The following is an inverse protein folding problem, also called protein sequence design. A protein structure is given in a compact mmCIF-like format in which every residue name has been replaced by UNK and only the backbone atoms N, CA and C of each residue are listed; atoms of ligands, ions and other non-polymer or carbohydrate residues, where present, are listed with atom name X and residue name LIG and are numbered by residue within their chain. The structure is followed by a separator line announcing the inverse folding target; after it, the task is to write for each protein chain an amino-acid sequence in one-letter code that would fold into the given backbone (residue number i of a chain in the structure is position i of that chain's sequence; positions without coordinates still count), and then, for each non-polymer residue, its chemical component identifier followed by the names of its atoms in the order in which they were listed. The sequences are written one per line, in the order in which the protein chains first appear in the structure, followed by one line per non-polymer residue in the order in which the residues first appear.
data_IF_554072078572
#
_entry.id   IF_554072078572
#
_cell.length_a   1.000
_cell.length_b   1.000
_cell.length_c   1.000
_cell.angle_alpha   90.00
_cell.angle_beta   90.00
_cell.angle_gamma   90.00
#
_symmetry.space_group_name_H-M   'P 1'
#
loop_
_entity.id
_entity.type
_entity.pdbx_description
1 polymer ?
#
# COMPACT_ATOMS: atom_id res chain seq x y z
N UNK A 1 -9.22 -27.53 11.42
CA UNK A 1 -8.04 -26.88 11.87
C UNK A 1 -7.23 -25.55 11.13
N UNK A 2 -7.56 -24.33 11.71
CA UNK A 2 -6.69 -23.09 11.20
C UNK A 2 -5.51 -23.43 10.33
N UNK A 3 -4.91 -23.55 9.18
CA UNK A 3 -3.89 -23.59 8.81
C UNK A 3 -2.21 -22.49 8.95
N UNK A 4 -2.84 -21.60 9.03
CA UNK A 4 -2.69 -20.17 9.17
C UNK A 4 -1.91 -20.31 10.82
N UNK A 5 -3.33 -20.61 11.94
CA UNK A 5 -2.87 -20.58 13.36
C UNK A 5 -1.58 -21.58 13.62
N UNK A 6 -1.86 -22.68 12.69
CA UNK A 6 -0.90 -24.26 13.02
C UNK A 6 0.37 -23.47 12.52
N UNK A 7 0.40 -22.49 11.47
CA UNK A 7 2.12 -21.96 11.15
C UNK A 7 2.41 -20.73 11.89
N UNK A 8 1.62 -19.88 12.20
CA UNK A 8 2.23 -19.39 13.29
C UNK A 8 2.27 -19.53 15.08
N UNK A 9 2.11 -20.74 15.04
CA UNK A 9 2.24 -21.15 16.03
C UNK A 9 4.19 -22.11 15.68
N UNK A 10 3.97 -22.60 14.25
CA UNK A 10 5.48 -23.46 14.19
C UNK A 10 6.51 -22.51 13.33
N UNK A 11 6.24 -21.30 13.00
CA UNK A 11 6.49 -20.42 12.32
C UNK A 11 7.83 -19.40 13.18
N UNK A 12 9.48 -19.67 12.75
CA UNK A 12 9.94 -19.18 13.41
C UNK A 12 9.51 -17.76 13.34
N UNK A 13 10.20 -16.83 14.01
CA UNK A 13 10.26 -15.31 14.11
C UNK A 13 11.41 -14.65 13.06
N UNK A 14 12.39 -15.13 12.33
CA UNK A 14 12.82 -15.13 11.15
C UNK A 14 11.77 -15.49 9.75
N UNK A 15 11.53 -16.58 9.96
CA UNK A 15 10.41 -17.00 9.05
C UNK A 15 9.54 -15.73 8.43
N UNK A 16 8.57 -15.41 9.29
CA UNK A 16 7.78 -14.18 9.88
C UNK A 16 8.32 -13.22 8.81
N UNK A 17 9.40 -12.64 9.60
CA UNK A 17 10.23 -11.37 9.18
C UNK A 17 10.39 -11.87 7.43
N UNK A 18 10.92 -12.59 7.40
CA UNK A 18 10.84 -12.89 5.80
C UNK A 18 9.80 -13.21 4.60
N UNK A 19 8.14 -13.61 5.43
CA UNK A 19 7.32 -13.47 4.84
C UNK A 19 6.66 -12.30 4.32
N UNK A 20 7.40 -11.24 5.37
CA UNK A 20 6.79 -9.95 5.61
C UNK A 20 7.68 -9.02 4.85
N UNK A 21 8.60 -9.65 4.88
CA UNK A 21 9.84 -8.98 3.79
C UNK A 21 9.27 -9.06 2.21
N UNK A 22 8.93 -10.59 1.90
CA UNK A 22 8.64 -10.66 0.45
C UNK A 22 7.44 -10.20 0.48
N UNK A 23 6.50 -9.95 1.12
CA UNK A 23 4.87 -9.06 0.48
C UNK A 23 5.44 -8.02 0.48
N UNK A 24 6.02 -7.19 1.34
CA UNK A 24 6.05 -5.64 1.17
C UNK A 24 7.08 -5.81 -0.07
N UNK A 25 8.68 -6.25 -0.47
CA UNK A 25 8.56 -6.37 -2.19
C UNK A 25 7.93 -6.37 -3.04
N UNK A 26 6.75 -7.47 -3.23
CA UNK A 26 5.68 -7.33 -3.97
C UNK A 26 4.49 -6.22 -4.16
N UNK A 27 4.27 -6.14 -2.89
CA UNK A 27 3.41 -4.65 -2.80
C UNK A 27 4.17 -3.18 -3.03
N UNK A 28 5.64 -2.99 -2.86
CA UNK A 28 6.30 -1.75 -3.60
C UNK A 28 6.38 -1.84 -5.24
N UNK A 29 6.73 -3.43 -6.09
CA UNK A 29 6.61 -3.31 -7.03
C UNK A 29 4.88 -3.49 -7.93
N UNK A 30 4.15 -3.47 -7.34
CA UNK A 30 3.18 -3.36 -7.47
C UNK A 30 2.76 -1.87 -7.75
N UNK A 31 2.88 -1.17 -6.48
CA UNK A 31 3.01 0.02 -6.45
C UNK A 31 4.00 0.63 -7.82
N UNK A 32 4.80 0.49 -8.23
CA UNK A 32 5.97 1.04 -9.68
C UNK A 32 5.21 0.31 -10.43
N UNK A 33 4.95 -0.48 -10.97
CA UNK A 33 4.49 -0.83 -11.81
C UNK A 33 2.68 0.08 -12.28
N UNK A 34 1.88 0.29 -10.95
CA UNK A 34 0.97 1.09 -11.34
C UNK A 34 1.34 2.53 -12.41
N UNK A 35 2.31 2.78 -10.94
CA UNK A 35 3.05 4.66 -11.42
C UNK A 35 3.59 4.22 -12.79
N UNK A 36 4.40 3.35 -13.22
CA UNK A 36 5.37 3.73 -14.33
C UNK A 36 4.47 3.29 -15.76
N UNK A 37 3.48 2.63 -15.26
CA UNK A 37 2.00 2.26 -16.53
C UNK A 37 1.29 3.56 -16.53
N UNK A 38 0.80 4.51 -16.02
CA UNK A 38 0.39 5.55 -15.97
C UNK A 38 1.26 6.73 -16.60
N UNK A 39 2.64 7.20 -16.04
CA UNK A 39 3.29 7.84 -16.64
C UNK A 39 3.14 7.23 -18.34
N UNK A 40 3.53 6.42 -18.47
CA UNK A 40 3.69 5.36 -19.83
C UNK A 40 5.30 5.01 -20.10
N UNK A 41 6.23 4.96 -19.25
CA UNK A 41 7.06 4.78 -19.02
C UNK A 41 7.58 2.83 -18.61
N UNK A 42 6.73 2.20 -19.12
CA UNK A 42 6.48 0.93 -18.50
C UNK A 42 7.61 -0.24 -18.57
N UNK A 43 8.20 0.51 -19.62
CA UNK A 43 9.71 -0.27 -19.62
C UNK A 43 10.67 -0.33 -18.85
N UNK A 44 10.45 1.05 -17.93
CA UNK A 44 11.81 1.08 -16.79
C UNK A 44 11.58 0.05 -15.84
N UNK A 45 9.91 -0.24 -15.86
CA UNK A 45 9.97 -1.78 -14.73
C UNK A 45 11.22 -2.81 -14.45
N UNK A 46 11.93 -2.99 -16.13
CA UNK A 46 12.67 -3.85 -16.40
C UNK A 46 14.36 -3.39 -16.04
N UNK A 47 14.24 -1.93 -15.44
CA UNK A 47 15.85 -1.55 -15.54
C UNK A 47 15.78 -1.05 -13.83
N UNK A 48 14.78 -1.67 -13.16
CA UNK A 48 14.83 -1.43 -11.52
C UNK A 48 15.62 -2.75 -11.15
N UNK A 49 16.83 -2.30 -10.27
CA UNK A 49 17.35 -3.24 -9.64
C UNK A 49 17.02 -3.61 -8.30
N UNK A 50 16.94 -5.27 -7.94
CA UNK A 50 16.32 -5.66 -6.67
C UNK A 50 16.62 -4.97 -5.40
N UNK A 51 18.06 -3.86 -5.18
CA UNK A 51 18.35 -3.59 -4.57
C UNK A 51 17.39 -2.14 -3.84
N UNK A 52 16.85 -1.34 -5.28
CA UNK A 52 16.63 -0.12 -5.11
C UNK A 52 14.95 -0.55 -4.53
N UNK A 53 14.31 -1.73 -4.82
CA UNK A 53 13.32 -2.35 -4.78
C UNK A 53 13.33 -2.92 -3.23
N UNK A 54 14.63 -3.26 -2.82
CA UNK A 54 14.57 -3.52 -1.40
C UNK A 54 14.48 -2.07 -0.96
N UNK A 55 14.92 -1.39 -0.75
CA UNK A 55 15.31 0.00 -0.19
C UNK A 55 13.80 0.72 0.02
N UNK A 56 13.38 0.84 -1.46
CA UNK A 56 11.77 1.34 -1.43
C UNK A 56 10.73 0.35 -0.98
N UNK A 57 10.63 -0.73 -0.31
CA UNK A 57 10.22 -1.55 -0.07
C UNK A 57 10.12 -1.25 1.94
N UNK A 58 11.55 -0.90 2.48
CA UNK A 58 11.97 -0.69 3.46
C UNK A 58 10.85 -0.09 4.62
N UNK A 59 10.34 1.36 4.15
CA UNK A 59 9.76 2.00 4.68
C UNK A 59 8.21 1.26 4.71
N UNK A 60 7.52 0.41 3.54
CA UNK A 60 6.56 0.17 3.36
C UNK A 60 6.56 -1.39 4.64
N UNK A 61 7.67 -2.25 4.83
CA UNK A 61 7.72 -2.86 5.67
C UNK A 61 7.62 -2.34 7.10
N UNK A 62 8.31 -1.30 7.20
CA UNK A 62 8.07 -1.15 8.77
C UNK A 62 6.73 -0.31 9.17
N UNK A 63 6.34 0.41 8.20
CA UNK A 63 4.59 0.64 8.41
C UNK A 63 4.12 -0.40 8.45
N UNK A 64 3.94 -1.63 8.11
CA UNK A 64 3.01 -3.10 8.44
C UNK A 64 3.89 -3.26 9.18
N UNK A 65 4.76 -3.66 9.59
CA UNK A 65 4.95 -4.42 11.11
C UNK A 65 4.24 -3.41 12.10
N UNK A 66 4.54 -2.07 12.17
CA UNK A 66 3.81 -1.32 13.17
C UNK A 66 2.24 -1.85 13.02
N UNK A 67 1.70 -1.20 12.45
CA UNK A 67 0.83 -2.09 11.38
C UNK A 67 0.06 -3.03 12.34
N UNK A 68 0.29 -4.17 12.02
CA UNK A 68 0.23 -5.62 12.81
C UNK A 68 0.67 -5.69 14.32
N UNK A 69 1.31 -5.23 14.94
CA UNK A 69 1.57 -4.96 16.10
C UNK A 69 0.95 -4.36 16.97
N UNK A 70 -0.13 -3.49 16.63
CA UNK A 70 -1.06 -2.33 16.59
C UNK A 70 -2.37 -3.18 16.61
N UNK A 71 -2.66 -3.97 15.42
CA UNK A 71 -3.42 -4.45 15.49
C UNK A 71 -4.01 -5.52 15.95
N UNK A 72 -2.35 -6.20 16.48
CA UNK A 72 -2.35 -7.59 17.37
C UNK A 72 -2.93 -6.85 18.84
N UNK A 73 -2.24 -6.12 19.13
CA UNK A 73 -2.62 -5.72 20.81
C UNK A 73 -4.24 -4.90 20.88
N UNK A 74 -4.93 -3.95 19.75
CA UNK A 74 -5.93 -3.76 19.49
C UNK A 74 -7.40 -4.96 20.01
N UNK A 75 -6.67 -6.02 18.93
CA UNK A 75 -7.76 -7.05 18.60
C UNK A 75 -7.70 -7.76 19.89
N UNK A 76 -6.56 -8.10 20.93
CA UNK A 76 -6.88 -8.54 22.04
C UNK A 76 -8.00 -7.34 22.99
N UNK A 77 -8.11 -6.40 22.91
CA UNK A 77 -8.50 -5.48 23.71
C UNK A 77 -10.07 -5.48 23.27
N UNK A 78 -10.33 -5.44 22.46
CA UNK A 78 -11.73 -4.73 21.79
C UNK A 78 -12.37 -6.15 21.42
N UNK A 79 -13.89 -5.97 21.61
CA UNK A 79 -14.64 -6.95 21.22
C UNK A 79 -14.98 -7.68 19.63
N UNK A 80 -15.86 -8.47 18.80
CA UNK A 80 -15.48 -8.80 17.82
C UNK A 80 -16.64 -7.97 17.44
N UNK A 81 -17.91 -7.39 17.85
CA UNK A 81 -18.61 -6.58 16.83
C UNK A 81 -18.07 -5.62 17.02
N UNK A 82 -17.45 -5.06 18.09
CA UNK A 82 -16.92 -3.38 17.98
C UNK A 82 -15.90 -3.36 16.77
N UNK A 83 -14.64 -4.25 16.72
CA UNK A 83 -14.61 -4.57 15.72
C UNK A 83 -14.95 -4.33 14.12
N UNK A 84 -15.72 -5.41 14.05
CA UNK A 84 -16.51 -5.84 12.80
C UNK A 84 -17.20 -4.05 12.33
N UNK A 85 -18.14 -3.51 13.57
CA UNK A 85 -18.33 -2.23 12.90
C UNK A 85 -17.40 -1.27 12.78
N UNK A 86 -16.03 -0.92 13.46
CA UNK A 86 -15.10 -0.38 13.18
C UNK A 86 -14.27 -0.28 11.55
N UNK A 87 -14.39 -1.45 11.47
CA UNK A 87 -13.46 -2.17 9.81
C UNK A 87 -14.67 -1.68 8.97
N UNK A 88 -15.84 -1.96 8.91
CA UNK A 88 -17.12 -1.85 7.52
C UNK A 88 -17.09 -0.13 7.46
N UNK A 89 -17.03 0.80 8.97
CA UNK A 89 -17.13 2.29 8.90
C UNK A 89 -16.27 2.69 8.01
N UNK A 90 -14.94 1.83 8.43
CA UNK A 90 -13.23 2.33 7.60
C UNK A 90 -13.44 2.27 7.00
N UNK A 91 -14.06 0.71 5.85
CA UNK A 91 -14.19 0.63 4.61
C UNK A 91 -15.34 1.72 3.62
N UNK A 92 -16.16 2.01 4.59
CA UNK A 92 -16.97 3.03 3.72
C UNK A 92 -16.43 4.05 3.52
N UNK A 93 -15.89 4.84 4.67
CA UNK A 93 -15.37 6.32 4.86
C UNK A 93 -13.88 5.99 3.70
N UNK A 94 -13.21 4.86 3.78
CA UNK A 94 -12.16 4.74 2.22
C UNK A 94 -12.65 5.21 0.93
N UNK A 95 -13.55 4.00 0.73
CA UNK A 95 -14.53 4.35 -0.65
C UNK A 95 -14.97 4.86 -1.03
N UNK A 96 -16.20 5.75 -0.13
CA UNK A 96 -16.89 6.88 -0.41
C UNK A 96 -16.22 8.19 -0.15
N UNK A 97 -15.20 8.21 0.57
CA UNK A 97 -14.04 9.30 0.43
C UNK A 97 -12.87 9.30 -0.48
N UNK A 98 -12.40 8.30 -1.07
CA UNK A 98 -11.80 8.30 -2.03
C UNK A 98 -13.09 8.95 -3.57
N UNK A 99 -14.01 8.08 -3.89
CA UNK A 99 -14.87 8.68 -4.74
C UNK A 99 -15.53 10.62 -4.41
N UNK A 100 -16.07 10.26 -3.58
CA UNK A 100 -15.68 12.18 -2.83
C UNK A 100 -14.47 13.10 -3.14
N UNK A 101 -13.45 12.58 -2.86
CA UNK A 101 -11.93 13.42 -2.92
C UNK A 101 -12.06 13.25 -4.68
N UNK A 102 -12.18 12.02 -5.43
CA UNK A 102 -11.92 11.77 -6.89
C UNK A 102 -13.03 12.95 -7.62
N UNK A 103 -14.26 12.92 -7.26
CA UNK A 103 -15.24 13.63 -7.98
C UNK A 103 -15.06 15.35 -7.57
N UNK A 104 -15.04 15.87 -6.29
CA UNK A 104 -15.25 17.17 -6.31
C UNK A 104 -13.74 17.97 -6.25
N UNK A 105 -12.09 17.19 -5.58
CA UNK A 105 -11.08 17.70 -5.69
C UNK A 105 -10.44 17.03 -6.52
N UNK A 106 -10.74 16.95 -7.93
CA UNK A 106 -9.99 16.28 -9.05
C UNK A 106 -8.89 17.05 -9.59
N UNK A 107 -8.89 18.40 -9.06
CA UNK A 107 -8.17 19.48 -9.56
C UNK A 107 -6.90 19.57 -8.16
N UNK A 108 -7.78 19.40 -6.85
CA UNK A 108 -6.68 19.06 -6.17
C UNK A 108 -5.85 18.15 -5.76
N UNK A 109 -5.12 17.31 -6.34
CA UNK A 109 -4.96 16.05 -6.33
C UNK A 109 -3.76 15.74 -4.44
N UNK A 110 -4.77 15.28 -4.01
CA UNK A 110 -3.99 15.10 -2.70
C UNK A 110 -3.81 13.78 -2.79
N UNK A 111 -2.12 13.53 -2.82
CA UNK A 111 -1.33 12.39 -2.87
C UNK A 111 -1.35 11.51 -1.02
N UNK A 112 -2.56 10.93 -1.41
CA UNK A 112 -2.19 9.48 0.22
C UNK A 112 -0.85 8.82 0.06
N UNK A 113 -0.05 9.33 1.29
CA UNK A 113 0.79 8.16 1.24
C UNK A 113 0.74 6.83 1.64
N UNK A 114 1.20 5.68 0.28
CA UNK A 114 1.23 4.34 0.75
C UNK A 114 1.28 3.72 2.00
N UNK A 115 2.31 4.34 2.90
CA UNK A 115 2.31 4.11 4.04
C UNK A 115 1.70 3.98 4.87
N UNK A 116 1.02 4.90 4.79
CA UNK A 116 -0.03 5.33 6.07
C UNK A 116 -1.23 4.69 5.61
N UNK A 117 -1.95 4.13 4.20
CA UNK A 117 -2.47 3.49 3.71
C UNK A 117 -2.55 1.69 4.15
N UNK A 118 -1.37 1.62 3.94
CA UNK A 118 -0.64 0.03 4.34
C UNK A 118 -0.74 -0.43 5.88
N UNK A 119 -0.78 0.89 6.55
CA UNK A 119 -0.75 0.82 7.97
C UNK A 119 -1.90 0.72 8.40
N UNK A 120 -3.14 1.41 7.86
CA UNK A 120 -4.44 1.17 8.47
C UNK A 120 -5.53 0.12 7.89
N UNK A 121 -4.72 -0.24 6.59
CA UNK A 121 -5.21 -1.43 6.33
C UNK A 121 -5.00 -3.14 7.00
N UNK A 122 -3.13 -3.10 7.23
CA UNK A 122 -2.88 -4.01 8.29
C UNK A 122 -3.52 -3.90 9.23
N UNK A 123 -3.24 -2.82 10.39
CA UNK A 123 -4.00 -3.21 11.35
C UNK A 123 -5.25 -2.94 11.09
N UNK A 124 -6.28 -2.89 10.82
CA UNK A 124 -7.81 -3.33 10.59
C UNK A 124 -8.08 -4.90 10.04
N UNK A 125 -7.10 -5.23 9.28
CA UNK A 125 -7.14 -6.64 9.01
C UNK A 125 -6.57 -7.61 10.08
N UNK A 126 -5.54 -6.96 10.81
CA UNK A 126 -5.08 -8.07 11.62
C UNK A 126 -6.58 -8.16 13.56
N UNK A 127 -6.65 -6.95 13.43
CA UNK A 127 -7.41 -6.60 14.43
C UNK A 127 -8.71 -7.64 14.37
N UNK A 128 -9.34 -7.58 12.66
CA UNK A 128 -10.47 -8.03 12.39
C UNK A 128 -10.08 -10.37 12.98
N UNK A 129 -8.77 -10.39 12.33
CA UNK A 129 -8.45 -11.88 11.59
C UNK A 129 -8.17 -12.51 13.63
N UNK A 130 -7.68 -11.67 14.48
CA UNK A 130 -7.60 -11.75 16.19
C UNK A 130 -9.15 -11.75 16.76
N UNK A 131 -9.74 -11.02 16.72
CA UNK A 131 -10.88 -10.84 17.65
C UNK A 131 -11.40 -12.15 16.78
N UNK A 132 -11.85 -12.51 15.38
CA UNK A 132 -12.39 -13.65 14.66
C UNK A 132 -12.13 -14.93 15.72
N UNK A 133 -10.55 -15.20 15.74
CA UNK A 133 -10.00 -16.39 16.20
C UNK A 133 -10.16 -16.47 17.62
N UNK A 134 -10.37 -15.41 18.24
CA UNK A 134 -10.78 -15.09 19.73
C UNK A 134 -12.18 -15.63 19.88
N UNK A 135 -13.06 -15.31 19.12
CA UNK A 135 -14.67 -15.18 19.19
C UNK A 135 -15.23 -16.94 18.89
N UNK A 136 -14.31 -17.15 18.11
CA UNK A 136 -14.43 -18.94 17.47
C UNK A 136 -13.95 -19.99 18.64
N UNK A 137 -12.92 -19.46 19.35
CA UNK A 137 -12.58 -20.09 20.65
C UNK A 137 -13.24 -19.89 21.99
N UNK A 138 -14.32 -19.27 21.99
CA UNK A 138 -15.01 -18.87 23.28
C UNK A 138 -16.38 -19.74 22.77
N UNK A 139 -16.92 -19.85 21.37
CA UNK A 139 -17.37 -20.99 21.24
C UNK A 139 -17.43 -21.81 21.55
N UNK A 140 -16.23 -22.58 20.84
CA UNK A 140 -15.48 -24.41 20.84
C UNK A 140 -15.22 -24.40 22.06
N UNK A 141 -14.99 -23.96 23.09
CA UNK A 141 -14.54 -24.39 24.35
C UNK A 141 -15.10 -25.26 25.22
N UNK A 142 -14.53 -26.63 25.29
CA UNK A 142 -15.52 -27.96 26.02
C UNK A 142 -15.93 -27.72 27.50
N UNK A 143 -16.14 -26.14 27.95
CA UNK A 143 -16.09 -26.01 29.27
C UNK A 143 -18.04 -24.90 29.12
N UNK A 144 -18.22 -24.48 27.89
CA UNK A 144 -19.24 -23.65 28.26
C UNK A 144 -20.49 -23.99 28.67
N UNK A 145 -21.01 -24.12 29.58
CA UNK A 145 -22.52 -24.22 30.24
C UNK A 145 -23.38 -23.17 29.66
N UNK A 146 -23.29 -22.36 28.85
CA UNK A 146 -24.27 -21.72 28.39
C UNK A 146 -25.39 -22.06 27.40
N UNK A 147 -26.52 -21.72 27.71
CA UNK A 147 -27.43 -21.46 26.46
C UNK A 147 -27.12 -21.71 25.17
N UNK A 148 -27.22 -22.74 24.22
CA UNK A 148 -26.65 -23.15 23.48
C UNK A 148 -27.11 -22.05 22.35
N UNK A 149 -26.29 -20.84 21.65
CA UNK A 149 -26.24 -19.89 21.31
C UNK A 149 -26.60 -20.52 19.79
N UNK A 150 -27.65 -20.97 19.05
CA UNK A 150 -28.16 -21.13 17.98
C UNK A 150 -27.16 -21.20 17.05
N UNK A 151 -26.60 -21.80 16.56
CA UNK A 151 -25.99 -22.10 15.16
C UNK A 151 -25.63 -21.13 14.55
N UNK A 152 -24.21 -20.07 14.84
CA UNK A 152 -24.03 -18.71 13.64
C UNK A 152 -25.02 -18.46 12.90
N UNK A 153 -25.37 -18.01 12.64
CA UNK A 153 -26.55 -18.15 11.15
C UNK A 153 -25.52 -17.91 9.81
N UNK A 154 -25.35 -18.70 9.12
CA UNK A 154 -24.43 -18.94 7.86
C UNK A 154 -24.42 -17.90 7.12
N UNK A 155 -25.14 -16.62 7.27
CA UNK A 155 -24.67 -15.15 6.60
C UNK A 155 -23.40 -14.25 7.76
N UNK A 156 -23.52 -14.88 8.65
CA UNK A 156 -22.27 -14.52 9.52
C UNK A 156 -20.64 -15.09 9.19
N UNK A 157 -21.10 -16.37 8.85
CA UNK A 157 -19.57 -17.13 8.05
C UNK A 157 -19.31 -16.73 6.42
N UNK A 158 -20.65 -16.11 6.12
CA UNK A 158 -20.33 -15.87 4.57
C UNK A 158 -19.77 -14.21 4.55
N UNK A 159 -20.17 -13.62 5.80
CA UNK A 159 -19.71 -12.38 5.70
C UNK A 159 -18.31 -11.99 6.43
N UNK A 160 -17.80 -13.16 7.35
CA UNK A 160 -16.48 -13.30 7.22
C UNK A 160 -15.86 -13.87 5.86
N UNK A 161 -16.10 -14.54 5.27
CA UNK A 161 -15.23 -15.00 4.43
C UNK A 161 -15.24 -13.89 3.17
N UNK A 162 -16.11 -13.01 3.06
CA UNK A 162 -15.97 -11.77 2.23
C UNK A 162 -15.01 -10.69 2.97
N UNK A 163 -14.71 -10.46 4.04
CA UNK A 163 -14.55 -9.71 4.71
C UNK A 163 -12.79 -9.75 4.46
N UNK A 164 -12.63 -11.35 4.60
CA UNK A 164 -10.94 -12.02 4.32
C UNK A 164 -10.63 -11.39 2.88
N UNK A 165 -11.32 -11.90 1.86
CA UNK A 165 -11.11 -11.98 0.69
C UNK A 165 -10.82 -10.50 -0.30
N UNK A 166 -11.79 -9.57 1.08
CA UNK A 166 -11.83 -8.21 0.46
C UNK A 166 -9.82 -7.55 1.04
N UNK A 167 -9.62 -8.16 2.35
CA UNK A 167 -8.48 -7.20 3.06
C UNK A 167 -7.32 -8.02 1.71
N UNK A 168 -7.60 -9.12 1.41
CA UNK A 168 -6.40 -9.72 0.55
C UNK A 168 -6.51 -8.74 -0.58
N UNK A 169 -7.78 -8.85 -1.27
CA UNK A 169 -7.76 -7.87 -2.58
C UNK A 169 -7.18 -6.41 -2.14
N UNK A 170 -7.49 -5.81 -1.53
CA UNK A 170 -7.08 -4.60 -0.98
C UNK A 170 -5.25 -4.43 -0.65
N UNK A 171 -5.03 -4.81 -0.09
CA UNK A 171 -3.82 -5.26 0.52
C UNK A 171 -2.51 -5.27 -1.20
N UNK A 172 -3.14 -6.44 -2.09
CA UNK A 172 -2.46 -6.16 -3.64
C UNK A 172 -2.96 -5.08 -4.65
N UNK A 173 -4.38 -4.58 -4.69
CA UNK A 173 -5.07 -3.68 -5.42
C UNK A 173 -4.71 -2.20 -4.85
N UNK A 174 -4.57 -2.05 -3.54
CA UNK A 174 -4.55 -0.59 -2.99
C UNK A 174 -3.24 0.17 -3.72
N UNK A 175 -1.91 -0.95 -3.46
CA UNK A 175 -1.04 -0.75 -3.81
C UNK A 175 -0.68 0.12 -5.31
N UNK A 176 -1.20 -0.59 -6.24
CA UNK A 176 -1.40 -0.59 -7.53
C UNK A 176 -2.30 0.89 -8.26
N UNK A 177 -3.61 0.72 -7.45
CA UNK A 177 -4.36 2.32 -7.36
C UNK A 177 -3.76 4.03 -7.20
N UNK A 178 -2.76 3.67 -5.93
CA UNK A 178 -2.13 4.57 -5.42
C UNK A 178 -0.86 5.07 -6.12
N UNK A 179 -0.42 3.92 -6.41
CA UNK A 179 1.03 4.17 -7.91
C UNK A 179 0.23 4.98 -9.32
N UNK A 180 -0.77 4.25 -9.64
CA UNK A 180 -1.42 5.02 -10.76
C UNK A 180 -1.70 6.06 -10.11
N UNK A 181 -2.54 7.09 -9.52
CA UNK A 181 -2.91 7.93 -8.81
C UNK A 181 -1.52 9.34 -8.79
N UNK A 182 -0.44 8.67 -8.42
CA UNK A 182 0.96 9.73 -8.54
C UNK A 182 1.33 10.12 -9.45
N UNK A 183 1.33 8.49 -10.17
CA UNK A 183 1.56 8.87 -12.12
C UNK A 183 1.03 9.99 -12.62
N UNK A 184 -0.83 10.07 -12.72
CA UNK A 184 -1.05 11.07 -12.94
C UNK A 184 -1.29 12.59 -12.38
N UNK A 185 -0.47 12.79 -10.88
CA UNK A 185 0.77 13.79 -10.98
C UNK A 185 1.17 14.42 -11.45
N UNK A 186 2.31 13.50 -11.74
CA UNK A 186 3.42 13.52 -12.49
C UNK A 186 3.66 13.81 -14.13
N UNK A 187 2.22 13.56 -14.65
CA UNK A 187 1.85 13.06 -15.70
C UNK A 187 1.15 15.03 -15.72
N UNK A 188 0.14 15.42 -15.09
CA UNK A 188 0.00 16.74 -15.10
C UNK A 188 0.64 18.05 -14.29
N UNK A 189 2.41 17.33 -13.91
CA UNK A 189 3.51 18.16 -13.30
C UNK A 189 2.76 18.86 -12.29
N UNK A 190 1.68 18.44 -11.68
CA UNK A 190 0.99 19.20 -10.61
C UNK A 190 2.12 18.44 -9.09
N UNK A 191 3.17 17.90 -9.62
CA UNK A 191 3.99 17.01 -8.33
C UNK A 191 4.97 18.25 -8.02
N UNK A 192 5.20 18.66 -6.70
CA UNK A 192 6.64 19.71 -6.39
C UNK A 192 7.82 18.77 -7.13
N UNK A 193 8.41 18.97 -8.01
CA UNK A 193 8.95 18.05 -8.43
C UNK A 193 10.39 18.81 -8.64
N UNK A 194 11.27 17.84 -8.54
CA UNK A 194 12.82 18.55 -8.69
C UNK A 194 12.73 18.80 -10.40
N UNK A 195 13.25 19.90 -11.04
CA UNK A 195 13.85 20.12 -12.32
C UNK A 195 15.59 19.70 -12.37
N UNK A 196 15.69 19.37 -13.37
CA UNK A 196 17.37 18.34 -13.66
C UNK A 196 17.76 19.71 -14.91
N UNK A 197 19.07 20.31 -15.04
CA UNK A 197 19.74 20.46 -16.10
C UNK A 197 20.53 19.86 -16.10
N UNK A 198 20.65 19.24 -17.35
CA UNK A 198 21.55 18.14 -18.34
C UNK A 198 22.59 18.89 -18.57
N UNK A 199 23.79 18.48 -18.97
CA UNK A 199 24.33 18.68 -19.89
C UNK A 199 24.59 19.28 -21.37
N UNK A 200 24.76 20.18 -21.69
CA UNK A 200 24.42 20.37 -23.67
C UNK A 200 22.81 20.18 -23.84
N UNK A 201 21.84 20.40 -22.65
CA UNK A 201 20.85 20.27 -23.01
C UNK A 201 19.77 21.81 -22.12
N UNK A 202 19.06 22.37 -23.46
CA UNK A 202 18.56 23.75 -22.42
C UNK A 202 16.87 23.32 -22.35
N UNK A 203 16.71 22.67 -22.10
CA UNK A 203 15.27 21.53 -22.25
C UNK A 203 15.09 21.70 -20.36
N UNK A 204 13.95 21.73 -20.40
CA UNK A 204 13.40 21.59 -18.87
C UNK A 204 12.66 20.23 -18.46
N UNK A 205 13.60 19.49 -17.85
CA UNK A 205 13.39 17.84 -17.24
C UNK A 205 12.85 18.13 -15.91
N UNK A 206 12.01 17.19 -15.98
CA UNK A 206 11.70 16.76 -14.27
C UNK A 206 12.06 15.60 -13.90
N UNK A 207 12.72 15.73 -12.69
CA UNK A 207 13.25 14.53 -11.83
C UNK A 207 12.35 13.03 -11.48
N UNK A 208 11.93 12.48 -12.31
CA UNK A 208 10.75 10.81 -12.18
C UNK A 208 11.42 10.11 -10.98
N UNK A 209 12.31 9.39 -11.35
CA UNK A 209 12.80 8.47 -10.18
C UNK A 209 14.40 8.29 -10.59
N UNK A 210 15.27 7.68 -9.49
CA UNK A 210 16.51 7.53 -9.17
C UNK A 210 16.87 6.36 -8.86
N UNK A 211 18.17 5.29 -9.80
CA UNK A 211 17.69 3.76 -9.52
C UNK A 211 19.79 4.18 -9.62
N UNK A 212 20.27 3.73 -8.57
CA UNK A 212 21.56 3.76 -8.80
C UNK A 212 22.45 5.04 -9.08
N UNK A 213 23.01 4.81 -10.51
CA UNK A 213 23.71 5.96 -10.82
C UNK A 213 23.00 6.30 -12.31
N UNK A 214 21.31 5.59 -12.47
CA UNK A 214 20.48 5.58 -13.50
C UNK A 214 19.32 6.29 -13.18
N UNK A 215 18.57 7.90 -13.93
CA UNK A 215 17.86 8.50 -13.71
C UNK A 215 16.87 8.64 -14.72
N UNK A 216 15.42 8.13 -14.42
CA UNK A 216 14.78 8.86 -14.97
C UNK A 216 14.11 9.93 -15.33
N UNK A 217 13.88 11.05 -16.21
CA UNK A 217 14.10 12.50 -16.55
C UNK A 217 12.24 12.18 -17.49
N UNK A 218 11.14 13.24 -17.20
CA UNK A 218 10.27 13.75 -18.16
C UNK A 218 10.79 15.12 -18.50
N UNK A 219 10.37 15.58 -19.80
CA UNK A 219 10.56 16.35 -20.46
C UNK A 219 8.83 17.57 -20.42
N UNK A 220 9.16 18.09 -19.70
CA UNK A 220 8.08 19.33 -19.45
C UNK A 220 7.37 19.84 -20.18
N UNK A 221 6.86 19.03 -21.29
CA UNK A 221 6.12 19.75 -22.25
C UNK A 221 4.79 18.91 -22.23
N UNK A 222 3.41 20.19 -22.94
CA UNK A 222 2.50 19.76 -22.55
C UNK A 222 1.70 18.47 -23.88
N UNK A 223 1.03 17.62 -23.88
CA UNK A 223 0.74 16.51 -24.31
C UNK A 223 2.10 15.96 -24.96
N UNK A 224 2.96 15.70 -25.18
CA UNK A 224 4.83 15.13 -25.07
C UNK A 224 5.11 13.80 -24.00
N UNK A 225 4.61 13.20 -24.23
CA UNK A 225 5.64 11.81 -23.06
C UNK A 225 6.98 11.22 -23.62
N UNK A 226 7.74 12.47 -23.72
CA UNK A 226 8.85 12.50 -23.68
C UNK A 226 10.21 11.71 -22.63
N UNK A 227 10.48 10.71 -22.45
CA UNK A 227 11.36 10.18 -21.40
C UNK A 227 13.15 10.02 -21.76
N UNK A 228 13.51 10.29 -20.75
CA UNK A 228 14.92 10.15 -20.97
C UNK A 228 15.69 9.15 -20.00
N UNK A 229 16.60 8.70 -20.20
CA UNK A 229 17.35 7.97 -19.04
C UNK A 229 18.88 8.36 -19.35
N UNK A 230 19.67 9.25 -17.75
CA UNK A 230 20.85 9.73 -18.45
C UNK A 230 21.48 8.82 -16.69
N UNK A 231 22.62 9.42 -17.11
CA UNK A 231 23.58 8.90 -15.64
C UNK A 231 23.60 9.84 -14.71
N UNK A 232 23.68 9.99 -13.77
CA UNK A 232 23.62 11.02 -12.49
C UNK A 232 24.72 11.95 -12.87
N UNK A 233 26.37 11.41 -13.27
CA UNK A 233 27.19 12.35 -13.62
C UNK A 233 27.05 13.34 -15.05
N UNK A 234 25.89 12.80 -15.64
CA UNK A 234 25.32 14.20 -16.47
C UNK A 234 24.41 15.02 -16.49
N UNK A 235 24.11 15.11 -15.12
CA UNK A 235 23.67 16.40 -14.21
C UNK A 235 24.63 17.47 -13.86
N UNK A 236 23.74 18.56 -14.29
CA UNK A 236 24.83 19.99 -13.52
C UNK A 236 24.46 20.76 -12.21
N UNK A 237 22.58 20.46 -12.22
CA UNK A 237 22.34 20.97 -11.20
C UNK A 237 20.64 20.12 -11.02
N UNK A 238 20.53 20.26 -9.63
CA UNK A 238 19.03 19.71 -9.47
C UNK A 238 17.86 21.03 -8.59
N UNK A 239 17.34 21.54 -8.76
CA UNK A 239 16.52 22.94 -8.31
C UNK A 239 15.31 22.01 -7.73
N UNK A 240 14.79 22.62 -6.62
CA UNK A 240 13.19 22.13 -6.27
C UNK A 240 12.71 23.50 -6.52
N UNK A 241 11.53 23.25 -7.05
CA UNK A 241 10.60 24.39 -6.96
C UNK A 241 10.45 25.05 -5.65
N UNK A 242 11.06 25.93 -5.26
CA UNK A 242 11.01 26.68 -4.33
C UNK A 242 9.86 28.22 -4.77
N UNK A 243 8.81 28.21 -4.27
CA UNK A 243 7.97 29.02 -4.61
C UNK A 243 6.64 29.22 -6.15
N UNK A 244 5.50 29.20 -5.61
CA UNK A 244 4.58 30.39 -6.04
C UNK A 244 3.69 30.12 -4.36
#
# INVERSE_FOLDING_TARGET
MNLMVVFFKKANLLEMLTILFFISVGISLTYKIGFYNTIGADWYIQNLSPQQLFISSFRVSLASIVGVAIGCYLGFKLKYKAVEIITYISFVVYVVGRWVIGYFFSEHQISINLEIILFILNTLAVMFMITLERDKRNLNSHGFVGPIKEKQSKAISNFDGFLKILFLFLIIFAPYTIGCDKGRLVNKNAFNSSFVKIKDDVSNWQLIDMNGDKILLKKCIENEKIFKLVEYKEIIQITSQVDK
#
